data_IF_562993024077
#
_entry.id   IF_562993024077
#
_cell.length_a   1.000
_cell.length_b   1.000
_cell.length_c   1.000
_cell.angle_alpha   90.00
_cell.angle_beta   90.00
_cell.angle_gamma   90.00
#
_symmetry.space_group_name_H-M   'P 1'
#
loop_
_entity.id
_entity.type
_entity.pdbx_description
1 polymer ?
#
# COMPACT_ATOMS: atom_id res chain seq x y z
N UNK A 1 10.31 -13.94 5.65
CA UNK A 1 8.54 -13.86 5.12
C UNK A 1 8.58 -12.67 4.09
N UNK A 2 8.48 -13.01 2.63
CA UNK A 2 7.76 -11.74 1.74
C UNK A 2 6.51 -11.06 2.54
N UNK A 3 6.89 -10.03 2.88
CA UNK A 3 5.62 -8.90 3.28
C UNK A 3 4.96 -8.28 2.26
N UNK A 4 5.03 -8.40 1.04
CA UNK A 4 4.02 -8.44 -0.08
C UNK A 4 3.33 -9.72 0.43
N UNK A 5 3.62 -11.07 -0.15
CA UNK A 5 2.55 -12.22 0.68
C UNK A 5 1.59 -12.00 1.67
N UNK A 6 2.48 -11.28 3.09
CA UNK A 6 1.81 -10.90 4.26
C UNK A 6 0.37 -10.34 3.64
N UNK A 7 0.40 -8.88 2.82
CA UNK A 7 -0.24 -7.79 3.08
C UNK A 7 -1.20 -8.48 2.00
N UNK A 8 -1.09 -9.19 0.85
CA UNK A 8 -2.25 -9.70 0.33
C UNK A 8 -3.01 -10.46 0.66
N UNK A 9 -2.36 -11.56 1.87
CA UNK A 9 -3.33 -12.65 2.44
C UNK A 9 -4.05 -11.69 4.03
N UNK A 10 -3.37 -10.92 4.60
CA UNK A 10 -4.35 -10.55 5.51
C UNK A 10 -5.30 -9.60 5.40
N UNK A 11 -6.14 -9.50 5.93
CA UNK A 11 -7.51 -8.57 6.04
C UNK A 11 -6.97 -6.78 5.47
N UNK A 12 -7.98 -6.51 5.17
CA UNK A 12 -7.55 -5.00 4.42
C UNK A 12 -7.53 -4.01 5.66
N UNK A 13 -8.46 -4.37 6.61
CA UNK A 13 -7.36 -3.62 7.92
C UNK A 13 -6.90 -3.52 8.13
N UNK A 14 -6.17 -4.68 8.70
CA UNK A 14 -4.65 -5.03 9.22
C UNK A 14 -3.48 -4.74 7.93
N UNK A 15 -3.53 -5.30 7.27
CA UNK A 15 -2.63 -4.36 5.84
C UNK A 15 -2.87 -3.00 6.27
N UNK A 16 -3.96 -2.25 5.61
CA UNK A 16 -3.77 -1.40 6.27
C UNK A 16 -3.16 -0.08 7.62
N UNK A 17 -3.65 -0.76 8.19
CA UNK A 17 -2.92 -0.48 10.02
C UNK A 17 -1.16 -0.85 9.96
N UNK A 18 -0.94 -1.87 9.04
CA UNK A 18 0.39 -1.84 9.00
C UNK A 18 1.31 -0.75 8.29
N UNK A 19 0.35 -0.52 7.13
CA UNK A 19 1.00 0.50 6.26
C UNK A 19 1.58 1.78 6.58
N UNK A 20 -0.35 1.93 7.79
CA UNK A 20 -0.11 3.56 8.22
C UNK A 20 0.66 3.96 9.37
N UNK A 21 1.17 2.70 10.16
CA UNK A 21 2.56 2.56 10.70
C UNK A 21 3.62 3.29 9.85
N UNK A 22 3.81 2.22 9.21
CA UNK A 22 5.04 2.27 8.25
C UNK A 22 5.22 3.67 7.56
N UNK A 23 3.94 4.13 6.64
CA UNK A 23 3.93 5.66 6.59
C UNK A 23 4.48 6.66 7.50
N UNK A 24 3.90 6.19 8.59
CA UNK A 24 3.84 7.20 9.51
C UNK A 24 5.91 7.53 9.83
N UNK A 25 6.33 6.42 10.27
CA UNK A 25 7.69 6.12 10.55
C UNK A 25 8.98 6.24 9.34
N UNK A 26 8.57 5.61 7.45
CA UNK A 26 9.13 5.89 6.77
C UNK A 26 8.36 5.25 5.25
N UNK A 27 7.81 7.00 4.93
CA UNK A 27 7.10 7.28 3.58
C UNK A 27 7.60 6.28 2.87
N UNK A 28 8.92 6.45 1.89
CA UNK A 28 9.39 5.57 1.30
C UNK A 28 9.14 4.24 1.26
N UNK A 29 9.86 3.45 2.00
CA UNK A 29 9.32 2.06 2.64
C UNK A 29 7.87 1.49 2.09
N UNK A 30 6.68 2.45 2.67
CA UNK A 30 5.09 2.36 2.77
C UNK A 30 5.07 2.64 1.38
N UNK A 31 5.65 3.11 0.22
CA UNK A 31 5.05 3.52 -0.48
C UNK A 31 6.08 2.48 -1.83
N UNK A 32 6.66 1.84 -1.55
CA UNK A 32 7.38 0.52 -2.14
C UNK A 32 6.58 -0.41 -2.17
N UNK A 33 6.62 -0.56 -0.82
CA UNK A 33 5.93 -2.11 0.02
C UNK A 33 4.35 -1.99 -0.92
N UNK A 34 3.78 -0.94 -0.73
CA UNK A 34 1.82 -0.55 -1.94
C UNK A 34 2.19 -0.93 -2.94
N UNK A 35 3.42 -0.26 -3.58
CA UNK A 35 3.80 -0.29 -5.07
C UNK A 35 3.86 -1.74 -5.21
N UNK A 36 4.38 -2.51 -4.75
CA UNK A 36 4.92 -4.20 -5.35
C UNK A 36 4.01 -4.61 -4.69
N UNK A 37 2.35 -4.55 -3.87
CA UNK A 37 1.77 -5.29 -3.53
C UNK A 37 0.69 -5.38 -5.00
N UNK A 38 0.52 -3.79 -5.64
CA UNK A 38 -0.37 -3.80 -6.08
C UNK A 38 0.15 -4.21 -8.09
N UNK A 39 1.72 -4.08 -7.71
CA UNK A 39 1.90 -5.15 -9.00
C UNK A 39 1.74 -6.63 -9.14
N UNK A 40 1.53 -7.13 -7.93
CA UNK A 40 1.35 -7.88 -7.67
C UNK A 40 0.24 -8.91 -7.81
N UNK A 41 -0.99 -7.63 -7.77
CA UNK A 41 -2.46 -7.65 -7.70
C UNK A 41 -3.14 -7.57 -9.41
N UNK A 42 -2.07 -7.34 -9.89
CA UNK A 42 -2.36 -6.50 -11.45
C UNK A 42 -3.76 -5.90 -11.26
N UNK A 43 -3.78 -5.88 -12.57
CA UNK A 43 -4.81 -4.66 -13.08
C UNK A 43 -6.00 -5.09 -12.74
N UNK A 44 -6.92 -4.25 -12.02
CA UNK A 44 -8.36 -4.68 -11.70
C UNK A 44 -9.31 -5.04 -12.90
N UNK A 45 -9.34 -6.10 -13.26
CA UNK A 45 -10.48 -7.14 -13.77
C UNK A 45 -11.64 -6.42 -13.55
N UNK A 46 -13.49 -6.21 -14.27
CA UNK A 46 -13.99 -6.63 -14.05
C UNK A 46 -14.79 -7.41 -13.03
N UNK A 47 -15.01 -7.57 -11.67
CA UNK A 47 -15.63 -8.86 -11.16
C UNK A 47 -14.33 -9.15 -9.83
N UNK A 48 -13.24 -8.37 -9.90
CA UNK A 48 -12.17 -9.31 -8.89
C UNK A 48 -12.37 -8.50 -7.63
N UNK A 49 -12.42 -9.61 -6.74
CA UNK A 49 -12.98 -9.20 -5.15
C UNK A 49 -11.88 -7.84 -4.67
N UNK A 50 -10.82 -8.12 -5.02
CA UNK A 50 -9.61 -6.50 -4.62
C UNK A 50 -9.77 -5.05 -4.42
N UNK A 51 -10.84 -4.69 -5.02
CA UNK A 51 -10.85 -3.28 -5.21
C UNK A 51 -10.87 -2.48 -4.12
N UNK A 52 -11.03 -2.83 -3.17
CA UNK A 52 -11.21 -2.58 -1.75
C UNK A 52 -9.54 -2.13 -1.32
N UNK A 53 -9.02 -3.65 -1.85
CA UNK A 53 -7.59 -3.48 -1.26
C UNK A 53 -6.47 -2.49 -2.29
N UNK A 54 -7.07 -2.59 -3.50
CA UNK A 54 -6.29 -1.87 -4.46
C UNK A 54 -6.26 -0.30 -3.89
N UNK A 55 -7.77 0.07 -3.70
CA UNK A 55 -7.95 1.84 -3.47
C UNK A 55 -7.51 1.72 -2.45
N UNK A 56 -7.32 1.20 -1.44
CA UNK A 56 -6.66 1.39 0.03
C UNK A 56 -5.20 1.22 -0.49
N UNK A 57 -4.81 0.75 -0.86
CA UNK A 57 -2.65 0.55 -1.27
C UNK A 57 -2.58 2.27 -2.27
N UNK A 58 -3.27 2.42 -3.55
CA UNK A 58 -3.34 3.92 -3.68
C UNK A 58 -3.37 4.75 -3.14
N UNK A 59 -4.11 4.78 -2.12
CA UNK A 59 -4.29 5.52 -1.34
C UNK A 59 -3.39 5.88 -0.27
N UNK A 60 -2.81 5.12 0.40
CA UNK A 60 -1.06 4.67 1.04
C UNK A 60 0.21 5.08 -0.32
N UNK A 61 -0.07 5.45 -1.23
CA UNK A 61 1.41 5.65 -2.74
C UNK A 61 0.96 6.89 -2.26
N UNK A 62 -0.04 7.28 -2.27
CA UNK A 62 -0.52 9.36 -2.64
C UNK A 62 -0.35 9.88 -1.73
N UNK A 63 -0.57 9.32 0.21
CA UNK A 63 -0.13 9.59 1.08
C UNK A 63 1.63 9.24 1.38
N UNK A 64 2.66 9.06 1.07
CA UNK A 64 3.47 8.33 1.09
C UNK A 64 4.10 9.71 0.29
N UNK A 65 3.69 9.89 -1.35
CA UNK A 65 4.53 10.60 -2.36
C UNK A 65 4.04 12.38 -1.57
N UNK A 66 2.83 12.41 -0.96
CA UNK A 66 2.48 14.13 -0.52
C UNK A 66 4.07 14.27 0.58
N UNK A 67 4.25 13.29 1.68
CA UNK A 67 5.11 13.30 2.34
C UNK A 67 6.57 13.82 2.00
N UNK A 68 6.43 12.63 1.70
CA UNK A 68 8.09 13.10 0.46
C UNK A 68 8.53 14.21 0.29
N UNK A 69 7.60 15.00 -0.74
CA UNK A 69 7.58 16.30 -0.85
C UNK A 69 7.57 17.10 -0.21
N UNK A 70 6.96 16.50 0.97
CA UNK A 70 6.62 18.13 1.94
C UNK A 70 8.16 17.88 2.72
N UNK A 71 8.66 16.73 2.94
CA UNK A 71 10.42 16.83 3.70
C UNK A 71 11.08 17.38 2.41
N UNK A 72 11.09 17.65 1.07
CA UNK A 72 12.40 18.05 0.22
C UNK A 72 12.19 19.35 0.24
N UNK A 73 11.87 20.19 1.29
CA UNK A 73 11.64 21.70 1.27
C UNK A 73 12.99 21.90 2.25
#
# INVERSE_FOLDING_TARGET
MDKVNSLINTSVSDAKSSLECMLASNPQDAKELAQKVLDRLGKPSMGCGNMTRISMLRTIVRKADKQLLATSK
#
